data_IF_479552742079
#
_entry.id   IF_479552742079
#
_cell.length_a   1.000
_cell.length_b   1.000
_cell.length_c   1.000
_cell.angle_alpha   90.00
_cell.angle_beta   90.00
_cell.angle_gamma   90.00
#
_symmetry.space_group_name_H-M   'P 1'
#
loop_
_entity.id
_entity.type
_entity.pdbx_description
1 polymer ?
#
# COMPACT_ATOMS: atom_id res chain seq x y z
N UNK A 1 11.53 15.68 -8.50
CA UNK A 1 10.78 14.53 -7.28
C UNK A 1 11.89 14.44 -6.53
N UNK A 2 11.79 14.29 -4.72
CA UNK A 2 12.85 13.71 -4.35
C UNK A 2 13.02 12.15 -4.49
N UNK A 3 14.31 11.19 -4.35
CA UNK A 3 13.99 10.02 -3.93
C UNK A 3 13.03 9.66 -3.34
N UNK A 4 12.51 9.78 -1.93
CA UNK A 4 11.53 8.49 -1.40
C UNK A 4 10.27 8.69 -2.19
N UNK A 5 9.97 9.83 -2.62
CA UNK A 5 8.74 9.93 -3.40
C UNK A 5 8.77 9.04 -4.48
N UNK A 6 9.66 9.12 -5.02
CA UNK A 6 9.65 7.94 -7.08
C UNK A 6 9.82 6.62 -6.02
N UNK A 7 10.48 6.14 -4.80
CA UNK A 7 10.54 5.01 -4.63
C UNK A 7 9.14 4.46 -3.91
N UNK A 8 8.47 5.24 -3.40
CA UNK A 8 7.00 5.45 -3.33
C UNK A 8 6.27 5.26 -4.01
N UNK A 9 6.02 6.30 -4.83
CA UNK A 9 4.99 5.90 -6.40
C UNK A 9 5.56 4.90 -7.09
N UNK A 10 6.40 4.44 -7.48
CA UNK A 10 6.60 3.18 -8.01
C UNK A 10 6.50 2.22 -7.90
N UNK A 11 6.29 1.60 -6.21
CA UNK A 11 6.28 0.61 -5.28
C UNK A 11 4.52 0.47 -5.07
N UNK A 12 4.08 1.97 -5.20
CA UNK A 12 2.35 1.82 -4.77
C UNK A 12 1.15 1.34 -6.41
N UNK A 13 2.35 2.27 -7.16
CA UNK A 13 2.11 1.47 -9.09
C UNK A 13 1.79 0.07 -8.89
N UNK A 14 3.36 -0.63 -8.42
CA UNK A 14 3.21 -2.21 -8.81
C UNK A 14 2.14 -2.70 -7.63
N UNK A 15 2.31 -2.44 -6.63
CA UNK A 15 1.47 -2.87 -5.31
C UNK A 15 -0.48 -2.78 -5.78
N UNK A 16 -0.59 -1.68 -6.70
CA UNK A 16 -1.94 -2.00 -7.44
C UNK A 16 -2.41 -2.79 -8.00
N UNK A 17 -1.44 -2.86 -9.57
CA UNK A 17 -1.43 -3.58 -10.63
C UNK A 17 -0.91 -5.07 -10.18
N UNK A 18 -0.04 -5.77 -9.32
CA UNK A 18 -0.12 -6.88 -9.08
C UNK A 18 -1.22 -7.46 -8.07
N UNK A 19 -1.85 -6.44 -7.20
CA UNK A 19 -3.01 -6.79 -6.19
C UNK A 19 -4.11 -7.00 -6.93
N UNK A 20 -4.71 -6.48 -8.44
CA UNK A 20 -5.55 -6.53 -9.16
C UNK A 20 -5.21 -7.92 -10.07
N UNK A 21 -3.92 -7.96 -10.35
CA UNK A 21 -3.79 -9.55 -10.89
C UNK A 21 -3.84 -10.55 -9.61
N UNK A 22 -3.03 -10.09 -9.00
CA UNK A 22 -3.35 -11.57 -7.54
C UNK A 22 -4.82 -11.85 -6.95
N UNK A 23 -6.10 -10.77 -7.74
CA UNK A 23 -7.23 -11.65 -6.96
C UNK A 23 -7.35 -11.97 -8.29
N UNK A 24 -7.16 -12.64 -9.77
CA UNK A 24 -7.64 -13.07 -10.72
C UNK A 24 -7.34 -15.11 -10.58
N UNK A 25 -6.22 -15.36 -10.73
CA UNK A 25 -5.49 -16.91 -10.25
C UNK A 25 -6.26 -17.59 -9.23
N UNK A 26 -6.32 -18.89 -9.22
CA UNK A 26 -6.95 -19.70 -8.02
C UNK A 26 -6.40 -19.29 -6.53
N UNK A 27 -7.08 -19.19 -5.78
CA UNK A 27 -6.06 -19.33 -4.29
C UNK A 27 -5.14 -20.46 -4.25
N UNK A 28 -4.18 -20.11 -3.46
CA UNK A 28 -3.56 -20.92 -3.08
C UNK A 28 -2.41 -21.69 -4.16
N UNK A 29 -2.55 -21.42 -5.72
CA UNK A 29 -1.61 -21.44 -6.48
C UNK A 29 -0.57 -20.64 -6.33
N UNK A 30 0.57 -21.85 -7.29
CA UNK A 30 1.62 -21.32 -7.31
C UNK A 30 2.36 -19.67 -8.08
N UNK A 31 1.53 -19.43 -8.87
CA UNK A 31 1.44 -17.88 -9.26
C UNK A 31 0.45 -17.29 -7.95
N UNK A 32 -0.30 -17.59 -7.15
CA UNK A 32 -1.10 -16.79 -6.28
C UNK A 32 0.28 -16.58 -5.03
N UNK A 33 1.04 -17.77 -4.71
CA UNK A 33 1.68 -17.51 -3.55
C UNK A 33 2.85 -17.00 -3.75
N UNK A 34 3.76 -16.71 -5.75
CA UNK A 34 4.18 -15.54 -5.97
C UNK A 34 4.35 -14.06 -6.04
N UNK A 35 3.34 -14.13 -6.72
CA UNK A 35 3.07 -12.76 -6.82
C UNK A 35 1.86 -12.03 -5.55
N UNK A 36 1.57 -13.13 -4.59
CA UNK A 36 1.54 -12.35 -2.82
C UNK A 36 2.48 -12.31 -2.62
N UNK A 37 3.55 -12.74 -2.30
CA UNK A 37 5.02 -12.71 -2.12
C UNK A 37 5.30 -11.33 -2.18
N UNK A 38 5.80 -10.98 -3.57
CA UNK A 38 6.37 -9.45 -4.37
C UNK A 38 4.97 -8.59 -3.71
N UNK A 39 3.62 -8.66 -3.80
CA UNK A 39 2.81 -7.72 -3.40
C UNK A 39 2.62 -7.58 -2.18
N UNK A 40 3.20 -8.09 -1.41
CA UNK A 40 3.47 -8.01 0.38
C UNK A 40 4.69 -7.59 0.65
N UNK A 41 5.97 -7.68 -0.39
CA UNK A 41 7.55 -6.60 -0.21
C UNK A 41 7.03 -5.46 -0.76
N UNK A 42 6.38 -5.23 -2.05
CA UNK A 42 5.74 -4.17 -2.45
C UNK A 42 4.78 -2.82 -1.37
N UNK A 43 4.17 -3.53 -0.66
CA UNK A 43 3.24 -3.00 0.39
C UNK A 43 4.09 -2.69 1.37
N UNK A 44 5.12 -3.05 1.79
CA UNK A 44 6.24 -2.61 2.75
C UNK A 44 6.78 -1.44 2.48
N UNK A 45 7.52 -2.06 0.99
CA UNK A 45 8.15 -1.07 0.66
C UNK A 45 7.35 0.57 0.80
N UNK A 46 6.01 0.43 -0.03
CA UNK A 46 5.11 1.53 0.09
C UNK A 46 5.03 2.08 1.04
N UNK A 47 4.82 1.63 2.24
CA UNK A 47 4.52 2.17 3.82
C UNK A 47 5.64 2.66 4.16
N UNK A 48 6.59 1.77 4.34
CA UNK A 48 7.52 2.67 4.96
C UNK A 48 8.41 3.63 3.91
N UNK A 49 8.73 3.79 2.57
CA UNK A 49 9.35 5.13 2.21
C UNK A 49 8.26 6.44 2.40
N UNK A 50 7.10 6.12 3.00
CA UNK A 50 5.92 7.08 3.16
C UNK A 50 6.22 7.86 4.17
N UNK A 51 6.99 7.27 5.41
CA UNK A 51 7.66 8.25 6.33
C UNK A 51 8.74 9.07 6.05
N UNK A 52 9.03 9.36 4.77
CA UNK A 52 10.26 10.20 4.48
C UNK A 52 9.59 11.07 3.59
N UNK A 53 7.96 11.03 3.41
CA UNK A 53 7.13 11.90 2.78
C UNK A 53 6.44 13.28 3.72
N UNK A 54 6.81 13.77 3.91
CA UNK A 54 6.03 15.17 4.64
C UNK A 54 4.92 15.58 3.96
N UNK A 55 3.98 15.00 5.32
CA UNK A 55 2.10 14.94 5.17
C UNK A 55 2.02 16.73 4.46
N UNK A 56 1.09 17.00 3.69
CA UNK A 56 0.03 17.70 4.17
C UNK A 56 -0.94 18.31 4.78
N UNK A 57 -1.04 17.84 5.29
CA UNK A 57 -2.07 17.62 6.66
C UNK A 57 -1.47 16.84 7.87
N UNK A 58 -0.50 17.64 8.14
CA UNK A 58 0.12 17.27 9.52
C UNK A 58 -0.86 17.20 10.92
N UNK A 59 -0.82 16.75 11.80
CA UNK A 59 -1.04 16.18 13.01
C UNK A 59 -0.55 16.41 13.82
N UNK A 60 0.73 16.35 13.51
CA UNK A 60 1.89 16.20 14.97
C UNK A 60 3.14 16.21 13.94
N UNK A 61 4.19 17.60 14.32
CA UNK A 61 4.97 18.10 13.39
C UNK A 61 4.78 17.54 11.76
N UNK A 62 5.60 16.22 10.93
CA UNK A 62 5.22 16.18 9.74
C UNK A 62 4.51 14.89 9.70
N UNK A 63 3.77 14.17 10.67
CA UNK A 63 3.07 13.43 10.73
C UNK A 63 1.70 13.53 10.30
N UNK A 64 0.92 12.80 9.71
CA UNK A 64 -0.49 12.99 9.16
C UNK A 64 -1.02 11.49 8.60
N UNK A 65 -2.05 11.56 7.76
CA UNK A 65 -3.20 10.58 7.56
C UNK A 65 -1.99 9.59 6.67
N UNK A 66 -1.24 10.11 6.22
CA UNK A 66 -0.39 8.73 5.02
C UNK A 66 0.25 7.73 6.35
N UNK A 67 1.26 8.78 7.41
CA UNK A 67 2.21 7.92 8.23
C UNK A 67 1.09 7.52 9.30
N UNK A 68 -0.16 7.14 9.77
CA UNK A 68 -1.01 6.63 10.49
C UNK A 68 -1.53 5.18 9.34
N UNK A 69 -2.04 5.87 8.32
CA UNK A 69 -2.34 4.53 7.30
C UNK A 69 -0.95 3.56 6.92
N UNK A 70 0.20 4.18 6.77
CA UNK A 70 1.37 3.06 6.64
C UNK A 70 1.71 2.29 7.69
N UNK A 71 1.66 2.99 9.03
CA UNK A 71 1.29 1.53 10.27
C UNK A 71 0.56 0.96 10.26
N UNK A 72 -0.79 0.96 9.97
CA UNK A 72 -1.90 0.09 9.76
C UNK A 72 -1.54 -0.46 8.48
N UNK A 73 -0.68 -0.80 7.45
CA UNK A 73 -0.76 -1.38 6.62
C UNK A 73 1.02 -2.37 6.59
N UNK A 74 1.76 -1.84 7.59
CA UNK A 74 2.58 -2.28 7.83
C UNK A 74 2.18 -3.40 9.10
N UNK A 75 1.19 -3.53 9.64
CA UNK A 75 0.43 -4.56 10.77
C UNK A 75 -0.47 -5.31 9.84
N UNK A 76 -1.08 -4.69 8.76
CA UNK A 76 -1.40 -5.77 7.86
C UNK A 76 -1.15 -6.63 7.26
N UNK A 77 0.08 -6.40 7.00
CA UNK A 77 0.96 -7.25 6.00
C UNK A 77 1.44 -8.49 7.33
N UNK A 78 2.39 -8.01 7.75
CA UNK A 78 2.62 -8.73 8.91
C UNK A 78 1.70 -10.08 9.60
N UNK A 79 0.24 -9.61 9.66
CA UNK A 79 -0.72 -10.49 10.50
C UNK A 79 -1.17 -10.89 8.75
N UNK A 80 -1.41 -10.75 7.45
CA UNK A 80 -2.01 -11.56 6.72
C UNK A 80 -0.80 -12.33 6.57
N UNK A 81 0.58 -11.97 6.44
CA UNK A 81 2.04 -13.04 6.14
C UNK A 81 2.10 -14.17 7.38
N UNK A 82 1.53 -13.89 8.89
CA UNK A 82 1.78 -14.66 9.40
C UNK A 82 0.41 -15.75 9.26
N UNK A 83 -0.38 -15.49 9.58
CA UNK A 83 -2.07 -15.88 8.78
C UNK A 83 -1.95 -16.82 7.67
N UNK A 84 -1.49 -16.93 6.76
CA UNK A 84 -1.33 -17.64 5.64
C UNK A 84 -0.08 -18.94 5.51
N UNK A 85 0.67 -18.42 6.75
CA UNK A 85 1.87 -19.61 7.34
C UNK A 85 1.19 -20.69 8.31
N UNK A 86 0.40 -19.98 9.21
CA UNK A 86 -0.24 -20.71 10.13
C UNK A 86 -1.93 -21.60 9.16
N UNK A 87 -1.41 -21.51 7.59
CA UNK A 87 -2.80 -22.03 7.30
C UNK A 87 -4.48 -21.26 7.46
N UNK A 88 -4.11 -19.95 8.70
CA UNK A 88 -5.33 -19.43 8.28
C UNK A 88 -5.52 -18.51 7.50
N UNK A 89 -6.45 -18.95 6.20
CA UNK A 89 -6.65 -18.49 5.26
C UNK A 89 -7.84 -17.32 5.51
N UNK A 90 -9.02 -17.65 6.44
CA UNK A 90 -9.66 -16.21 6.49
C UNK A 90 -9.16 -15.07 6.95
N UNK A 91 -8.31 -15.26 8.08
CA UNK A 91 -7.34 -14.01 8.43
C UNK A 91 -6.71 -13.54 7.23
N UNK A 92 -5.96 -14.36 6.64
CA UNK A 92 -5.11 -14.04 5.82
C UNK A 92 -5.63 -12.73 4.94
N UNK A 93 -7.00 -13.79 4.16
CA UNK A 93 -7.74 -12.34 3.08
C UNK A 93 -8.63 -11.28 3.58
N UNK A 94 -8.71 -11.45 4.80
CA UNK A 94 -9.48 -10.17 5.62
C UNK A 94 -8.53 -9.25 5.18
N UNK A 95 -6.81 -9.43 6.05
CA UNK A 95 -5.98 -8.54 6.00
C UNK A 95 -5.44 -7.94 4.88
N UNK A 96 -5.73 -8.90 3.99
CA UNK A 96 -4.89 -9.16 2.47
C UNK A 96 -5.79 -8.18 1.40
N UNK A 97 -7.07 -8.35 1.64
CA UNK A 97 -8.40 -7.33 1.17
C UNK A 97 -8.44 -5.62 1.30
N UNK A 98 -8.15 -6.29 2.77
CA UNK A 98 -8.75 -4.34 4.06
C UNK A 98 -7.09 -3.63 3.33
N UNK A 99 -6.05 -4.29 3.25
CA UNK A 99 -4.71 -3.63 2.39
C UNK A 99 -4.41 -3.18 1.59
N UNK A 100 -5.94 -3.98 0.91
CA UNK A 100 -5.42 -3.37 -0.60
C UNK A 100 -6.75 -2.43 -1.14
N UNK A 101 -7.71 -2.70 -0.48
CA UNK A 101 -8.91 -1.22 -0.79
C UNK A 101 -8.17 -0.45 -0.07
N UNK A 102 -7.57 -0.28 1.39
CA UNK A 102 -6.89 1.25 1.47
C UNK A 102 -5.53 1.79 1.03
N UNK A 103 -5.13 0.70 -0.14
CA UNK A 103 -4.24 0.94 -1.39
C UNK A 103 -4.65 1.89 -2.19
N UNK A 104 -5.76 1.26 -2.96
CA UNK A 104 -6.76 2.16 -3.35
C UNK A 104 -7.55 3.05 -2.91
N UNK A 105 -7.99 3.25 -1.64
CA UNK A 105 -8.07 4.78 -0.95
C UNK A 105 -6.91 5.36 -1.39
N UNK A 106 -5.83 5.50 -0.74
CA UNK A 106 -4.93 6.00 -0.52
C UNK A 106 -4.44 6.87 -1.97
N UNK A 107 -4.46 5.54 -2.87
CA UNK A 107 -4.02 6.26 -4.10
C UNK A 107 -5.06 7.34 -4.70
N UNK A 108 -6.51 7.04 -4.05
CA UNK A 108 -7.45 8.23 -4.57
C UNK A 108 -7.37 9.76 -4.33
N UNK A 109 -6.78 9.11 -2.55
CA UNK A 109 -6.31 10.24 -1.44
C UNK A 109 -6.09 11.09 -2.07
N UNK A 110 -4.51 10.36 -2.59
CA UNK A 110 -3.20 11.29 -3.67
C UNK A 110 -4.41 12.78 -4.56
N UNK A 111 -4.90 12.49 -4.84
CA UNK A 111 -5.86 13.87 -5.85
C UNK A 111 -6.53 14.38 -4.97
N UNK A 112 -6.24 14.84 -3.38
CA UNK A 112 -6.85 15.79 -3.02
C UNK A 112 -5.75 17.16 -2.70
N UNK A 113 -6.87 18.44 -2.89
CA UNK A 113 -5.87 19.60 -2.75
C UNK A 113 -4.92 19.48 -2.47
N UNK A 114 -3.70 20.85 -2.63
CA UNK A 114 -2.37 20.26 -2.21
C UNK A 114 -1.52 19.27 -1.66
N UNK A 115 -2.19 18.20 -2.86
CA UNK A 115 -0.66 16.96 -3.20
C UNK A 115 -0.67 16.82 -4.13
N UNK A 116 0.95 16.38 -4.44
CA UNK A 116 1.90 16.14 -5.46
C UNK A 116 1.10 15.94 -7.01
N UNK A 117 0.43 14.59 -7.00
CA UNK A 117 -0.38 14.12 -8.07
C UNK A 117 -2.12 15.24 -8.25
N UNK A 118 -2.39 15.55 -7.54
CA UNK A 118 -3.76 16.66 -8.06
C UNK A 118 -3.12 17.78 -8.69
N UNK A 119 -1.83 18.37 -7.95
CA UNK A 119 -0.75 19.38 -8.58
C UNK A 119 -0.44 19.22 -9.87
N UNK A 120 0.07 17.98 -10.23
CA UNK A 120 0.46 17.61 -11.42
C UNK A 120 -0.97 17.49 -12.51
N UNK A 121 -1.93 17.12 -12.23
CA UNK A 121 -3.10 16.93 -13.01
C UNK A 121 -4.12 18.19 -12.95
N UNK A 122 -4.40 18.70 -12.18
CA UNK A 122 -4.96 19.95 -12.33
C UNK A 122 -4.67 21.11 -11.31
N UNK A 123 -3.56 21.12 -11.33
CA UNK A 123 -2.50 22.81 -10.93
C UNK A 123 -2.39 23.58 -12.17
N UNK A 124 -3.14 23.84 -13.21
CA UNK A 124 -3.03 24.71 -13.80
C UNK A 124 -3.40 25.87 -13.27
#
# INVERSE_FOLDING_TARGET
MNTPIAIHLAAALYAIVAGDVQLAPPKGSQLHRYLGRSWMVAMLITALSSFWIKSVMPLWLSFGPIHILSVWIIICVIISTTAARRHNFKQHKLYAVGAYIGLLGAGIGTLAPGRYLNQLFFGG
#
